data_IF_921421427713
#
_entry.id   IF_921421427713
#
_cell.length_a   1.000
_cell.length_b   1.000
_cell.length_c   1.000
_cell.angle_alpha   90.00
_cell.angle_beta   90.00
_cell.angle_gamma   90.00
#
_symmetry.space_group_name_H-M   'P 1'
#
loop_
_entity.id
_entity.type
_entity.pdbx_description
1 polymer ?
#
# COMPACT_ATOMS: atom_id res chain seq x y z
N UNK A 1 20.46 33.26 41.01
CA UNK A 1 20.32 32.41 39.80
C UNK A 1 19.59 31.72 39.13
N UNK A 2 19.31 31.58 37.96
CA UNK A 2 18.27 31.33 37.33
C UNK A 2 18.05 30.04 37.25
N UNK A 3 16.84 30.02 37.26
CA UNK A 3 16.21 28.50 37.61
C UNK A 3 15.97 27.73 36.71
N UNK A 4 16.63 28.24 35.16
CA UNK A 4 16.56 27.72 34.46
C UNK A 4 17.66 26.92 34.31
N UNK A 5 19.11 27.61 35.09
CA UNK A 5 20.19 26.92 34.87
C UNK A 5 20.45 26.11 35.79
N UNK A 6 19.63 25.95 37.19
CA UNK A 6 19.61 24.97 38.48
C UNK A 6 18.82 23.92 37.59
N UNK A 7 17.85 23.85 36.86
CA UNK A 7 16.99 23.03 36.30
C UNK A 7 17.70 21.96 35.41
N UNK A 8 18.69 22.93 34.04
CA UNK A 8 19.26 22.37 33.18
C UNK A 8 20.67 21.68 34.39
N UNK A 9 21.15 21.72 35.15
CA UNK A 9 21.77 21.44 36.34
C UNK A 9 21.78 20.55 36.93
N UNK A 10 20.50 19.63 37.40
CA UNK A 10 19.65 18.83 37.93
C UNK A 10 19.06 17.63 36.81
N UNK A 11 19.02 18.30 35.94
CA UNK A 11 18.84 17.11 34.68
C UNK A 11 19.98 16.82 34.22
N UNK A 12 20.85 17.21 33.73
CA UNK A 12 22.20 16.77 33.57
C UNK A 12 23.28 16.02 34.49
N UNK A 13 22.73 16.02 35.97
CA UNK A 13 22.98 15.32 37.29
C UNK A 13 22.14 13.88 37.41
N UNK A 14 21.36 13.95 36.67
CA UNK A 14 20.12 13.35 36.68
C UNK A 14 20.86 12.19 35.41
N UNK A 15 20.77 12.70 34.40
CA UNK A 15 20.91 11.92 33.21
C UNK A 15 22.62 11.55 32.87
N UNK A 16 23.37 11.69 34.30
CA UNK A 16 24.43 10.92 34.22
C UNK A 16 25.12 11.91 33.04
N UNK A 17 27.12 11.56 32.86
CA UNK A 17 27.43 12.08 31.77
C UNK A 17 28.12 10.94 30.77
N UNK A 18 26.47 10.38 30.49
CA UNK A 18 26.76 9.47 29.49
C UNK A 18 26.42 10.09 28.22
N UNK A 19 27.61 10.78 27.48
CA UNK A 19 27.31 11.40 26.12
C UNK A 19 26.82 10.10 25.00
N UNK A 20 25.90 10.34 24.23
CA UNK A 20 25.04 9.67 23.19
C UNK A 20 26.15 9.55 22.15
N UNK A 21 26.49 8.43 21.40
CA UNK A 21 27.71 7.64 20.89
C UNK A 21 27.19 7.25 19.85
N UNK A 22 27.04 8.10 18.72
CA UNK A 22 27.28 7.45 17.00
C UNK A 22 28.01 7.02 16.50
N UNK A 23 28.00 5.82 15.92
CA UNK A 23 28.96 4.69 15.52
C UNK A 23 28.39 4.47 13.99
N UNK A 24 29.48 4.29 12.78
CA UNK A 24 28.61 3.98 11.89
C UNK A 24 29.52 2.69 11.02
N UNK A 25 28.80 1.65 11.09
CA UNK A 25 29.09 0.44 10.69
C UNK A 25 28.72 -0.68 9.90
N UNK A 26 29.31 -1.51 9.60
CA UNK A 26 28.88 -2.59 8.50
C UNK A 26 28.15 -3.50 9.18
N UNK A 27 26.72 -3.79 8.87
CA UNK A 27 25.55 -5.18 8.51
C UNK A 27 26.39 -6.38 8.74
N UNK A 28 26.86 -7.20 9.51
CA UNK A 28 26.78 -8.58 9.30
C UNK A 28 25.73 -9.07 9.55
N UNK A 29 25.17 -9.66 10.16
CA UNK A 29 23.88 -10.32 9.72
C UNK A 29 22.49 -10.18 10.32
N UNK A 30 21.44 -9.82 10.21
CA UNK A 30 20.29 -9.65 10.92
C UNK A 30 19.65 -11.18 11.47
N UNK A 31 19.05 -10.66 12.46
CA UNK A 31 18.49 -11.64 13.03
C UNK A 31 16.79 -10.97 14.14
N UNK A 32 15.78 -11.50 13.20
CA UNK A 32 15.05 -10.64 13.59
C UNK A 32 14.49 -9.29 13.33
N UNK A 33 14.43 -8.84 15.15
CA UNK A 33 14.51 -7.26 15.23
C UNK A 33 15.34 -6.89 15.50
N UNK A 34 16.70 -7.50 15.69
CA UNK A 34 18.19 -7.26 15.99
C UNK A 34 19.16 -7.20 14.55
N UNK A 35 20.05 -6.74 14.62
CA UNK A 35 21.33 -6.92 14.01
C UNK A 35 22.67 -6.74 14.60
N UNK A 36 23.67 -7.64 13.55
CA UNK A 36 25.31 -7.30 14.14
C UNK A 36 25.76 -6.09 13.58
N UNK A 37 26.38 -5.40 14.33
CA UNK A 37 27.06 -4.32 12.65
C UNK A 37 28.89 -4.47 13.42
N UNK A 38 29.87 -4.67 12.73
CA UNK A 38 30.84 -4.54 12.80
C UNK A 38 31.45 -2.75 12.60
N UNK A 39 31.83 -2.97 13.51
CA UNK A 39 32.47 -0.81 13.58
C UNK A 39 34.25 -1.12 14.24
N UNK A 40 34.94 -1.01 12.66
CA UNK A 40 36.16 -1.62 12.69
C UNK A 40 36.44 -2.90 13.25
N UNK A 41 37.05 -2.89 14.64
CA UNK A 41 37.58 -4.73 15.40
C UNK A 41 36.53 -4.97 16.54
N UNK A 42 35.79 -4.05 16.23
CA UNK A 42 34.30 -4.43 17.46
C UNK A 42 33.33 -4.57 16.61
N UNK A 43 32.60 -5.16 17.36
CA UNK A 43 31.16 -5.90 16.94
C UNK A 43 29.96 -6.12 17.97
N UNK A 44 29.10 -4.81 17.53
CA UNK A 44 28.40 -4.58 18.40
C UNK A 44 27.27 -6.00 17.78
N UNK A 45 26.46 -6.68 18.84
CA UNK A 45 25.39 -7.56 18.75
C UNK A 45 24.22 -7.00 19.44
N UNK A 46 23.63 -7.41 18.88
CA UNK A 46 21.87 -7.27 19.28
C UNK A 46 21.39 -5.90 19.23
N UNK A 47 21.82 -5.21 18.02
CA UNK A 47 21.48 -3.37 17.79
C UNK A 47 20.34 -3.66 17.56
N UNK A 48 19.04 -3.16 18.32
CA UNK A 48 18.03 -3.02 17.81
C UNK A 48 17.31 -2.10 16.41
N UNK A 49 16.52 -3.09 15.53
CA UNK A 49 16.13 -2.42 14.10
C UNK A 49 14.48 -1.58 14.94
N UNK A 50 13.99 -1.91 15.68
CA UNK A 50 12.43 -1.34 16.15
C UNK A 50 12.78 -0.69 16.59
N UNK A 51 11.65 0.78 15.80
CA UNK A 51 11.37 2.05 16.60
C UNK A 51 10.49 1.85 17.64
N UNK A 52 9.70 1.07 17.96
CA UNK A 52 9.04 0.79 19.49
C UNK A 52 9.57 0.03 20.36
N UNK A 53 9.78 0.82 21.65
CA UNK A 53 10.51 0.05 22.50
C UNK A 53 9.38 -0.85 23.52
N UNK A 54 8.27 -1.19 23.51
CA UNK A 54 7.55 -1.46 24.44
C UNK A 54 6.08 -1.80 24.32
N UNK A 55 6.49 -2.14 22.82
CA UNK A 55 5.18 -2.69 22.17
C UNK A 55 5.21 -4.30 21.62
N UNK A 56 4.45 -5.01 22.10
CA UNK A 56 4.13 -6.15 21.49
C UNK A 56 3.21 -6.42 20.21
N UNK A 57 2.22 -5.74 19.95
CA UNK A 57 1.10 -5.23 19.63
C UNK A 57 1.32 -4.59 17.84
N UNK A 58 2.59 -3.60 18.19
CA UNK A 58 2.78 -2.63 16.88
C UNK A 58 4.58 -2.48 16.73
N UNK A 59 4.60 -2.22 15.70
CA UNK A 59 5.80 -2.47 15.43
C UNK A 59 6.11 -1.40 13.93
N UNK A 60 7.14 -0.45 13.69
CA UNK A 60 7.67 -0.55 12.72
C UNK A 60 9.06 -0.63 12.88
N UNK A 61 9.41 -1.66 11.96
CA UNK A 61 11.10 -2.24 11.74
C UNK A 61 11.10 -2.00 10.32
N UNK A 62 12.63 -1.39 10.25
CA UNK A 62 12.78 -1.19 9.18
C UNK A 62 14.43 -2.01 9.18
N UNK A 63 14.39 -2.77 8.31
CA UNK A 63 15.21 -3.96 8.26
C UNK A 63 16.80 -3.84 7.25
N UNK A 64 17.97 -3.69 7.49
CA UNK A 64 19.21 -3.05 6.51
C UNK A 64 19.59 -4.44 5.74
N UNK A 65 19.91 -4.07 4.65
CA UNK A 65 20.42 -5.22 3.84
C UNK A 65 21.96 -5.69 4.61
N UNK A 66 22.16 -7.11 4.68
CA UNK A 66 23.21 -7.10 5.44
C UNK A 66 24.22 -7.21 4.24
N UNK A 67 25.40 -6.58 4.59
CA UNK A 67 26.69 -6.44 3.89
C UNK A 67 26.73 -4.48 3.76
N UNK A 68 25.16 -3.98 3.95
CA UNK A 68 25.33 -2.32 3.89
C UNK A 68 25.32 -1.86 5.30
N UNK A 69 25.52 -0.02 5.04
CA UNK A 69 26.48 0.38 5.88
C UNK A 69 25.06 0.78 6.86
N UNK A 70 25.49 0.84 8.04
CA UNK A 70 24.25 1.71 9.25
C UNK A 70 24.69 2.55 10.37
N UNK A 71 24.16 3.77 10.49
CA UNK A 71 24.29 4.51 11.74
C UNK A 71 23.71 3.77 13.00
N UNK A 72 24.34 3.36 13.82
CA UNK A 72 23.83 3.19 15.40
C UNK A 72 24.48 4.32 16.48
N UNK A 73 23.23 4.55 16.98
CA UNK A 73 23.08 5.11 18.29
C UNK A 73 23.15 4.28 19.66
N UNK A 74 24.50 4.77 20.57
CA UNK A 74 24.16 4.20 21.91
C UNK A 74 23.95 5.08 22.96
N UNK A 75 22.25 5.20 23.03
CA UNK A 75 21.93 5.66 24.63
C UNK A 75 22.47 5.18 25.49
N UNK A 76 23.04 4.27 26.15
CA UNK A 76 23.58 3.67 27.54
C UNK A 76 24.90 4.70 27.49
N UNK A 77 25.62 4.91 26.27
CA UNK A 77 27.49 5.64 26.43
C UNK A 77 27.81 4.12 27.08
N UNK A 78 27.61 2.99 27.14
CA UNK A 78 28.68 1.74 27.48
C UNK A 78 28.11 0.59 26.84
N UNK A 79 28.10 1.07 25.40
CA UNK A 79 27.33 0.44 24.27
C UNK A 79 26.20 -1.11 24.32
N UNK A 80 25.59 -0.77 25.26
CA UNK A 80 24.64 -1.89 25.77
C UNK A 80 23.13 -1.90 25.47
N UNK A 81 22.68 0.00 25.02
CA UNK A 81 21.39 -0.28 24.74
C UNK A 81 21.60 0.78 23.16
N UNK A 82 22.43 -0.20 21.99
CA UNK A 82 22.20 0.20 20.60
C UNK A 82 21.00 0.18 19.94
N UNK A 83 20.83 1.23 18.97
CA UNK A 83 19.85 1.02 18.18
C UNK A 83 20.23 2.01 16.68
N UNK A 84 19.51 1.05 15.55
CA UNK A 84 19.87 1.74 13.86
C UNK A 84 19.26 2.72 13.96
N UNK A 85 20.09 4.23 13.62
CA UNK A 85 18.85 5.41 13.44
C UNK A 85 19.17 5.54 12.15
N UNK A 86 20.10 4.84 11.36
CA UNK A 86 20.30 5.53 9.59
C UNK A 86 21.00 4.08 9.12
N UNK A 87 20.26 4.01 8.08
CA UNK A 87 20.98 3.16 6.67
C UNK A 87 21.48 3.45 5.69
N UNK A 88 22.39 3.01 4.86
CA UNK A 88 22.84 2.81 3.24
C UNK A 88 21.79 2.24 2.68
N UNK A 89 21.21 0.99 2.77
CA UNK A 89 20.58 0.36 1.70
C UNK A 89 19.46 -0.15 3.12
N UNK A 90 18.41 -0.72 2.41
CA UNK A 90 16.92 -1.27 3.10
C UNK A 90 16.61 -2.59 2.17
N UNK A 91 16.18 -3.73 3.25
CA UNK A 91 16.13 -4.96 2.34
C UNK A 91 14.53 -4.88 2.48
N UNK A 92 13.67 -4.26 3.88
CA UNK A 92 12.47 -4.70 4.21
C UNK A 92 12.21 -2.99 5.28
N UNK A 93 10.96 -2.78 4.95
CA UNK A 93 9.96 -2.12 5.67
C UNK A 93 8.95 -2.59 6.25
N UNK A 94 8.66 -2.91 7.75
CA UNK A 94 7.57 -3.59 8.10
C UNK A 94 6.74 -2.51 8.89
N UNK A 95 5.43 -2.48 8.28
CA UNK A 95 4.47 -1.79 9.73
C UNK A 95 3.69 -2.42 10.19
N UNK A 96 3.19 -3.39 11.52
CA UNK A 96 2.39 -4.14 11.82
C UNK A 96 1.87 -3.25 12.93
N UNK A 97 0.31 -3.30 13.12
CA UNK A 97 -0.19 -2.06 13.85
C UNK A 97 -1.62 -3.03 14.12
N UNK A 98 -2.07 -2.99 15.65
CA UNK A 98 -3.99 -3.48 15.42
C UNK A 98 -4.86 -1.88 15.58
N UNK A 99 -3.68 -0.84 15.51
CA UNK A 99 -4.35 -0.14 15.45
C UNK A 99 -4.49 0.74 13.78
N UNK A 100 -5.21 1.71 13.06
CA UNK A 100 -5.14 2.25 11.89
C UNK A 100 -4.09 3.00 11.58
N UNK A 101 -3.79 2.44 10.12
CA UNK A 101 -2.94 3.40 9.33
C UNK A 101 -3.38 4.31 8.58
N UNK A 102 -3.65 5.77 8.89
CA UNK A 102 -3.90 6.70 8.25
C UNK A 102 -2.70 7.48 7.16
N UNK A 103 -3.08 7.71 6.03
CA UNK A 103 -1.92 8.28 5.08
C UNK A 103 -3.29 9.44 4.45
N UNK A 104 -2.46 10.17 4.98
CA UNK A 104 -3.76 11.78 4.57
C UNK A 104 -2.42 12.96 4.05
N UNK A 105 -2.34 12.74 2.32
CA UNK A 105 -1.53 14.26 2.09
C UNK A 105 -2.60 14.91 1.03
N UNK A 106 -1.96 16.12 1.13
CA UNK A 106 -2.44 17.06 -0.08
C UNK A 106 -2.71 16.99 -1.63
N UNK A 107 -1.28 15.98 -2.31
CA UNK A 107 -1.20 16.03 -3.15
C UNK A 107 -1.70 14.48 -3.40
N UNK A 108 -0.60 13.76 -4.63
CA UNK A 108 -1.03 12.54 -4.93
C UNK A 108 -0.39 11.01 -4.38
N UNK A 109 -0.59 10.17 -3.86
CA UNK A 109 -0.32 9.19 -3.53
C UNK A 109 0.18 8.23 -4.31
N UNK A 110 1.32 7.54 -4.91
CA UNK A 110 1.84 6.71 -5.74
C UNK A 110 2.37 5.49 -5.25
N UNK A 111 2.25 4.80 -5.70
CA UNK A 111 2.32 3.27 -5.47
C UNK A 111 2.93 2.07 -6.38
N UNK A 112 4.28 2.17 -6.54
CA UNK A 112 4.92 1.93 -7.51
C UNK A 112 5.95 0.58 -7.22
N UNK A 113 5.42 -0.52 -7.95
CA UNK A 113 6.36 -1.67 -7.17
C UNK A 113 6.44 -2.35 -8.73
N UNK A 114 7.73 -3.11 -8.89
CA UNK A 114 7.42 -4.36 -9.82
C UNK A 114 6.74 -6.13 -9.50
N UNK A 115 6.77 -5.85 -8.41
CA UNK A 115 5.76 -6.88 -7.98
C UNK A 115 4.01 -6.83 -7.49
N UNK A 116 3.77 -7.60 -6.91
CA UNK A 116 2.27 -7.80 -6.69
C UNK A 116 1.65 -6.46 -5.65
N UNK A 117 0.85 -5.91 -5.56
CA UNK A 117 -0.01 -5.03 -4.81
C UNK A 117 -1.03 -5.91 -4.47
N UNK A 118 -0.72 -6.27 -2.50
CA UNK A 118 -2.20 -7.12 -2.07
C UNK A 118 -2.94 -6.65 -1.12
N UNK A 119 -4.12 -6.23 -1.23
CA UNK A 119 -5.50 -6.08 -0.56
C UNK A 119 -6.13 -6.80 0.11
N UNK A 120 -6.24 -6.94 1.50
CA UNK A 120 -7.17 -7.90 2.29
C UNK A 120 -6.35 -9.46 1.80
N UNK A 121 -5.44 -9.57 2.46
CA UNK A 121 -4.24 -10.67 1.74
C UNK A 121 -4.30 -11.59 0.33
N UNK A 122 -5.04 -10.49 -0.68
CA UNK A 122 -5.69 -11.28 -1.98
C UNK A 122 -7.12 -12.12 -2.02
N UNK A 123 -7.56 -11.91 -1.03
CA UNK A 123 -9.07 -12.75 -0.65
C UNK A 123 -10.01 -12.44 -1.91
N UNK A 124 -10.35 -10.91 -2.04
CA UNK A 124 -11.49 -10.80 -3.15
C UNK A 124 -10.87 -10.11 -4.36
N UNK A 125 -10.08 -11.25 -4.60
CA UNK A 125 -9.92 -10.99 -6.50
C UNK A 125 -8.69 -10.10 -6.35
N UNK A 126 -8.15 -10.04 -8.24
CA UNK A 126 -7.57 -8.88 -8.53
C UNK A 126 -8.53 -7.86 -8.88
N UNK A 127 -8.28 -6.49 -8.64
CA UNK A 127 -9.29 -5.27 -9.40
C UNK A 127 -9.24 -5.24 -11.19
N UNK A 128 -10.98 -5.13 -10.93
CA UNK A 128 -11.85 -5.03 -12.34
C UNK A 128 -10.35 -4.41 -13.35
N UNK A 129 -10.02 -5.40 -14.29
CA UNK A 129 -9.62 -4.28 -15.30
C UNK A 129 -10.81 -3.25 -16.38
N UNK A 130 -10.98 -2.21 -16.23
CA UNK A 130 -11.87 -1.57 -16.62
C UNK A 130 -12.25 -1.64 -18.37
N UNK A 131 -11.10 -1.41 -19.11
CA UNK A 131 -10.53 -1.80 -20.50
C UNK A 131 -11.70 -3.05 -20.86
N UNK A 132 -11.37 -4.45 -19.85
CA UNK A 132 -11.76 -5.89 -20.24
C UNK A 132 -13.87 -5.57 -19.92
N UNK A 133 -14.33 -4.82 -18.74
CA UNK A 133 -15.15 -4.94 -18.61
C UNK A 133 -15.92 -3.70 -19.69
N UNK A 134 -15.69 -3.01 -20.13
CA UNK A 134 -16.09 -1.85 -21.01
C UNK A 134 -16.40 -2.65 -22.19
N UNK A 135 -15.00 -3.65 -22.63
CA UNK A 135 -15.27 -4.48 -24.19
C UNK A 135 -16.92 -5.38 -23.99
N UNK A 136 -16.80 -5.39 -22.87
CA UNK A 136 -17.81 -6.92 -22.73
C UNK A 136 -18.74 -6.30 -22.32
N UNK A 137 -19.37 -5.59 -21.71
CA UNK A 137 -20.39 -4.89 -21.49
C UNK A 137 -20.91 -3.84 -23.02
N UNK A 138 -19.83 -3.41 -23.89
CA UNK A 138 -20.25 -2.99 -25.32
C UNK A 138 -20.64 -4.35 -26.09
N UNK A 139 -19.85 -5.09 -25.64
CA UNK A 139 -20.38 -6.46 -26.85
C UNK A 139 -21.95 -6.77 -26.46
N UNK A 140 -22.24 -7.17 -25.30
CA UNK A 140 -23.41 -7.52 -24.64
C UNK A 140 -24.59 -6.03 -25.15
N UNK A 141 -24.08 -4.56 -25.02
CA UNK A 141 -25.47 -3.91 -25.86
C UNK A 141 -25.38 -3.84 -26.92
N UNK A 142 -24.19 -4.16 -28.37
CA UNK A 142 -24.11 -4.63 -29.21
C UNK A 142 -25.17 -5.92 -29.37
N UNK A 143 -24.67 -6.95 -29.14
CA UNK A 143 -25.59 -8.27 -28.76
C UNK A 143 -27.45 -8.16 -28.83
N UNK A 144 -27.81 -7.38 -27.61
CA UNK A 144 -28.97 -6.50 -27.48
C UNK A 144 -29.62 -5.76 -28.64
N UNK A 145 -28.89 -5.07 -29.03
CA UNK A 145 -29.01 -3.86 -30.23
C UNK A 145 -29.38 -4.65 -31.42
N UNK A 146 -28.74 -5.38 -31.10
CA UNK A 146 -29.04 -6.84 -32.66
C UNK A 146 -30.47 -7.56 -32.74
N UNK A 147 -30.53 -8.08 -31.71
CA UNK A 147 -31.60 -8.56 -31.14
C UNK A 147 -32.83 -8.04 -31.15
N UNK A 148 -32.94 -6.50 -30.70
CA UNK A 148 -33.82 -5.56 -31.40
C UNK A 148 -34.18 -5.35 -32.35
N UNK A 149 -33.43 -5.07 -32.99
CA UNK A 149 -33.15 -4.71 -34.75
C UNK A 149 -33.86 -6.34 -35.38
N UNK A 150 -33.78 -7.21 -34.83
CA UNK A 150 -34.40 -8.45 -35.45
C UNK A 150 -35.78 -8.18 -35.32
N UNK A 151 -36.06 -8.19 -33.82
CA UNK A 151 -37.61 -8.26 -33.33
C UNK A 151 -38.22 -6.66 -34.53
N UNK A 152 -37.66 -5.98 -34.58
CA UNK A 152 -37.66 -4.38 -35.30
C UNK A 152 -38.14 -4.57 -36.84
N UNK A 153 -37.67 -5.68 -37.44
CA UNK A 153 -37.45 -5.90 -38.88
C UNK A 153 -38.47 -7.05 -39.02
N UNK A 154 -38.83 -8.01 -38.26
CA UNK A 154 -39.09 -9.00 -38.44
C UNK A 154 -40.35 -8.99 -38.79
N UNK A 155 -41.15 -9.53 -40.03
CA UNK A 155 -42.54 -9.26 -40.76
C UNK A 155 -43.53 -10.89 -40.05
N UNK A 156 -43.66 -11.11 -39.41
CA UNK A 156 -45.17 -12.08 -38.69
C UNK A 156 -45.64 -12.90 -39.77
N UNK A 157 -45.46 -14.61 -39.93
CA UNK A 157 -46.74 -15.01 -40.86
C UNK A 157 -48.00 -14.87 -40.81
N UNK A 158 -48.61 -15.09 -41.80
CA UNK A 158 -50.00 -15.32 -41.12
C UNK A 158 -50.68 -15.77 -40.81
N UNK A 159 -51.42 -15.64 -39.70
CA UNK A 159 -52.41 -16.70 -38.74
C UNK A 159 -50.94 -17.75 -37.79
N UNK A 160 -50.23 -17.18 -37.67
CA UNK A 160 -48.77 -18.00 -36.84
C UNK A 160 -49.00 -17.37 -35.06
N UNK A 161 -49.80 -16.18 -34.96
CA UNK A 161 -49.69 -15.28 -33.45
C UNK A 161 -48.78 -14.53 -33.50
N UNK A 162 -47.76 -14.40 -34.42
CA UNK A 162 -46.74 -13.46 -34.49
C UNK A 162 -46.88 -12.05 -34.76
N UNK A 163 -47.84 -11.84 -35.05
CA UNK A 163 -48.47 -10.43 -34.94
C UNK A 163 -48.29 -9.76 -33.72
N UNK A 164 -49.48 -10.65 -32.91
CA UNK A 164 -49.76 -10.25 -31.62
C UNK A 164 -48.45 -9.75 -30.46
N UNK A 165 -47.40 -10.42 -30.96
CA UNK A 165 -45.93 -10.53 -30.12
C UNK A 165 -45.14 -9.33 -30.78
N UNK A 166 -45.02 -9.07 -32.16
CA UNK A 166 -44.80 -8.33 -32.64
C UNK A 166 -45.06 -6.74 -32.07
N UNK A 167 -46.12 -6.39 -32.28
CA UNK A 167 -47.26 -5.43 -31.63
C UNK A 167 -46.60 -4.98 -30.13
N UNK A 168 -47.15 -6.09 -29.32
CA UNK A 168 -46.13 -6.19 -27.86
C UNK A 168 -45.05 -6.11 -27.63
N UNK A 169 -43.72 -6.12 -28.56
CA UNK A 169 -42.46 -5.66 -28.36
C UNK A 169 -42.16 -4.29 -29.54
N UNK A 170 -43.09 -4.32 -30.18
CA UNK A 170 -42.12 -3.01 -31.03
C UNK A 170 -42.05 -1.85 -30.32
N UNK A 171 -42.52 -1.50 -29.12
CA UNK A 171 -42.17 -0.23 -28.19
C UNK A 171 -40.77 -0.54 -27.83
N UNK A 172 -40.67 -1.41 -27.07
CA UNK A 172 -38.80 -2.10 -26.57
C UNK A 172 -38.08 -2.19 -27.34
N UNK A 173 -38.48 -3.16 -28.92
CA UNK A 173 -37.37 -2.82 -29.69
C UNK A 173 -36.76 -1.66 -30.35
N UNK A 174 -37.65 -0.73 -30.52
CA UNK A 174 -37.23 1.04 -30.92
C UNK A 174 -36.54 1.44 -29.49
N UNK A 175 -36.20 1.26 -28.37
CA UNK A 175 -35.69 1.85 -27.69
C UNK A 175 -33.79 1.41 -27.73
N UNK A 176 -33.01 1.63 -28.54
CA UNK A 176 -32.26 0.84 -28.55
C UNK A 176 -30.78 1.52 -27.25
N UNK A 177 -29.97 0.55 -26.91
CA UNK A 177 -29.23 1.09 -25.77
C UNK A 177 -27.86 1.87 -25.98
N UNK A 178 -27.81 3.43 -26.07
CA UNK A 178 -26.80 3.67 -25.93
C UNK A 178 -25.56 2.89 -26.06
N UNK A 179 -24.74 2.35 -26.78
CA UNK A 179 -23.05 2.03 -26.53
C UNK A 179 -21.85 2.23 -25.34
N UNK A 180 -22.06 1.71 -24.24
CA UNK A 180 -20.98 2.27 -23.65
C UNK A 180 -19.16 2.63 -24.79
N UNK A 181 -19.07 3.79 -24.54
CA UNK A 181 -18.31 4.49 -25.71
C UNK A 181 -17.24 4.40 -25.00
N UNK A 182 -17.05 4.48 -23.83
CA UNK A 182 -15.45 4.66 -23.47
C UNK A 182 -15.23 4.49 -22.15
N UNK A 183 -14.16 3.68 -21.57
CA UNK A 183 -14.00 3.61 -20.10
C UNK A 183 -13.66 4.13 -19.47
N UNK A 184 -13.86 5.75 -19.77
CA UNK A 184 -13.41 7.00 -18.54
C UNK A 184 -15.23 6.98 -17.85
N UNK A 185 -16.06 6.30 -18.41
CA UNK A 185 -17.48 6.60 -18.18
C UNK A 185 -17.68 5.65 -16.91
N UNK A 186 -16.54 4.45 -17.04
CA UNK A 186 -16.24 3.40 -15.64
C UNK A 186 -15.63 3.77 -14.58
N UNK A 187 -14.46 4.45 -15.06
CA UNK A 187 -13.39 4.58 -14.58
C UNK A 187 -13.62 6.10 -13.16
N UNK A 188 -13.11 5.76 -11.84
CA UNK A 188 -12.88 6.99 -11.34
C UNK A 188 -11.20 7.57 -11.44
N UNK A 189 -11.47 8.93 -11.70
CA UNK A 189 -10.38 9.74 -12.30
C UNK A 189 -9.13 9.95 -11.36
N UNK A 190 -10.02 9.50 -9.98
CA UNK A 190 -8.83 9.91 -8.57
C UNK A 190 -8.55 8.65 -8.23
N UNK A 191 -8.34 7.56 -8.72
CA UNK A 191 -7.98 6.28 -8.50
C UNK A 191 -7.53 5.28 -9.85
N UNK A 192 -6.39 5.77 -9.90
CA UNK A 192 -5.56 5.06 -10.68
C UNK A 192 -4.82 4.08 -10.30
N UNK A 193 -4.98 3.14 -10.99
CA UNK A 193 -4.27 1.71 -10.98
C UNK A 193 -3.62 0.76 -12.18
#
# INVERSE_FOLDING_TARGET
MDNYTEIRNKIRAMAGRKTPLLLTGKVESVDGETCTVAVGDLKLTDVRLRSVVNGEESKLLITPKTGSYVTVIDLSGELRETEVVGYSEIEAIDIDTEADINIKCNGDTNIDCDGTVTINGGDNHGLAKVDAVAKKIRALENDLNSLKRAFSTWVPVVYDGGASLKAGITAWAAQLIQPTTKYQDLENEKVKH
#
